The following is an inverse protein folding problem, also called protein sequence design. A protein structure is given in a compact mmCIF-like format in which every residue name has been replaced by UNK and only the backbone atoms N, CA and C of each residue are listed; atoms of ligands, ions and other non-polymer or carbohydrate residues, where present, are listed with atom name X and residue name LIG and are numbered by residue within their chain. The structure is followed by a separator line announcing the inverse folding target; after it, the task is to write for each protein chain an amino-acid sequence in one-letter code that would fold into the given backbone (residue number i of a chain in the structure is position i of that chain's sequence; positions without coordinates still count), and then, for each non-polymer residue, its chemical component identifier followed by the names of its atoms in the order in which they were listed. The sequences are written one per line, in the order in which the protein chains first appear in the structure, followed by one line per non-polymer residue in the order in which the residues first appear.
data_IF_380674968856
#
_entry.id   IF_380674968856
#
_cell.length_a   1.000
_cell.length_b   1.000
_cell.length_c   1.000
_cell.angle_alpha   90.00
_cell.angle_beta   90.00
_cell.angle_gamma   90.00
#
_symmetry.space_group_name_H-M   'P 1'
#
loop_
_entity.id
_entity.type
_entity.pdbx_description
1 polymer ?
#
# COMPACT_ATOMS: atom_id res chain seq x y z
N UNK A 1 18.81 2.68 -13.16
CA UNK A 1 17.83 1.87 -13.02
C UNK A 1 16.53 2.40 -12.26
N UNK A 2 15.16 2.50 -12.00
CA UNK A 2 14.27 2.87 -11.00
C UNK A 2 15.12 4.11 -10.69
N UNK A 3 15.25 5.29 -11.58
CA UNK A 3 14.91 6.83 -10.88
C UNK A 3 13.64 7.15 -10.99
N UNK A 4 13.70 7.80 -9.98
CA UNK A 4 12.60 8.86 -9.83
C UNK A 4 13.06 10.18 -8.91
N UNK A 5 14.11 10.72 -9.71
CA UNK A 5 14.65 12.23 -9.46
C UNK A 5 13.01 12.89 -9.97
N UNK A 6 13.11 13.68 -9.78
CA UNK A 6 11.66 14.89 -9.54
C UNK A 6 10.52 14.27 -10.03
N UNK A 7 10.33 12.50 -9.32
CA UNK A 7 8.89 12.27 -9.10
C UNK A 7 8.09 12.79 -7.93
N UNK A 8 6.94 12.48 -7.76
CA UNK A 8 6.61 12.96 -6.01
C UNK A 8 5.33 11.75 -5.95
N UNK A 9 5.73 11.39 -4.95
CA UNK A 9 4.71 10.24 -4.15
C UNK A 9 3.97 10.27 -3.44
N UNK A 10 2.57 10.03 -3.14
CA UNK A 10 1.95 10.09 -1.69
C UNK A 10 2.20 8.52 -0.85
N UNK A 11 2.24 8.41 0.00
CA UNK A 11 2.55 6.96 0.61
C UNK A 11 1.82 6.99 1.93
N UNK A 12 0.32 6.17 1.90
CA UNK A 12 -0.72 6.12 2.95
C UNK A 12 0.13 4.60 4.13
N UNK A 13 0.04 4.80 5.28
CA UNK A 13 0.25 4.20 6.24
C UNK A 13 1.78 4.00 6.43
N UNK A 14 2.84 5.13 6.14
CA UNK A 14 4.19 5.57 6.75
C UNK A 14 4.17 5.52 7.81
N UNK A 15 3.25 5.39 8.97
CA UNK A 15 4.03 5.07 10.10
C UNK A 15 3.91 3.73 10.36
N UNK A 16 3.78 2.89 9.59
CA UNK A 16 4.02 1.03 9.46
C UNK A 16 5.32 0.59 9.47
N UNK A 17 5.73 -0.66 8.94
CA UNK A 17 6.90 -0.97 8.80
C UNK A 17 6.79 -1.20 7.34
N UNK A 18 5.71 -1.48 6.50
CA UNK A 18 5.91 -1.67 5.46
C UNK A 18 5.79 -0.24 4.94
N UNK A 19 4.81 0.38 5.03
CA UNK A 19 4.72 1.76 4.61
C UNK A 19 5.80 2.61 4.46
N UNK A 20 6.71 2.44 5.74
CA UNK A 20 8.31 3.33 6.20
C UNK A 20 8.91 3.21 5.30
N UNK A 21 9.11 1.79 5.15
CA UNK A 21 10.11 1.12 4.34
C UNK A 21 10.01 1.64 2.63
N UNK A 22 8.79 1.65 1.88
CA UNK A 22 8.01 1.92 0.71
C UNK A 22 9.05 3.24 0.47
N UNK A 23 8.25 4.50 1.86
CA UNK A 23 8.33 5.64 1.35
C UNK A 23 10.13 6.05 1.44
N UNK A 24 11.02 5.50 2.42
CA UNK A 24 12.19 5.37 2.47
C UNK A 24 12.41 4.91 1.12
N UNK A 25 12.26 3.71 0.77
CA UNK A 25 13.02 3.15 -0.62
C UNK A 25 12.57 4.83 -1.95
N UNK A 26 11.40 4.76 -2.33
CA UNK A 26 11.43 6.16 -3.01
C UNK A 26 11.80 7.46 -2.95
N UNK A 27 11.91 7.82 -1.56
CA UNK A 27 13.01 8.78 -1.71
C UNK A 27 14.14 8.59 -1.71
N UNK A 28 14.89 7.25 -1.10
CA UNK A 28 16.43 7.13 -1.88
C UNK A 28 16.42 7.08 -3.29
N UNK A 29 15.78 6.23 -4.44
CA UNK A 29 15.62 6.57 -5.60
C UNK A 29 15.36 7.75 -5.86
N UNK A 30 15.39 9.15 -5.02
CA UNK A 30 15.00 9.98 -5.77
C UNK A 30 13.70 11.11 -5.55
N UNK A 31 12.62 10.37 -5.66
CA UNK A 31 11.28 11.36 -5.18
C UNK A 31 11.05 12.09 -3.93
N UNK A 32 9.95 12.87 -4.19
CA UNK A 32 10.13 13.80 -3.03
C UNK A 32 8.52 12.93 -2.53
N UNK A 33 8.17 12.98 -1.48
CA UNK A 33 7.87 12.18 -0.72
C UNK A 33 6.71 12.34 0.31
N UNK A 34 5.07 12.45 -0.13
CA UNK A 34 4.18 12.54 1.25
C UNK A 34 3.85 11.69 1.61
N UNK A 35 4.35 12.21 3.22
CA UNK A 35 3.99 10.66 4.06
C UNK A 35 2.82 11.02 4.49
N UNK A 36 1.75 9.74 4.72
CA UNK A 36 0.50 10.00 5.58
C UNK A 36 0.33 8.81 6.61
N UNK A 37 -0.56 9.39 7.59
CA UNK A 37 -0.51 8.17 8.79
C UNK A 37 -1.28 8.60 9.60
N UNK A 38 -2.04 8.31 11.00
CA UNK A 38 -2.87 9.16 12.09
C UNK A 38 -1.78 9.80 12.83
N UNK A 39 -0.14 9.26 13.36
CA UNK A 39 0.49 9.26 14.61
C UNK A 39 1.43 10.63 14.02
N UNK A 40 1.06 11.33 14.35
CA UNK A 40 2.01 12.78 13.70
C UNK A 40 3.29 12.89 14.24
N UNK A 41 3.42 12.32 15.30
CA UNK A 41 4.87 12.28 16.20
C UNK A 41 5.35 11.30 15.17
N UNK A 42 5.35 10.39 15.31
CA UNK A 42 5.86 9.38 14.62
C UNK A 42 6.50 9.64 13.12
N UNK A 43 5.29 10.26 12.26
CA UNK A 43 5.45 10.88 10.58
C UNK A 43 6.59 11.79 10.68
N UNK A 44 6.58 12.93 12.26
CA UNK A 44 7.63 13.92 12.03
C UNK A 44 8.96 13.46 12.31
N UNK A 45 8.85 12.22 13.28
CA UNK A 45 10.63 11.70 13.86
C UNK A 45 10.75 11.00 12.26
N UNK A 46 9.87 10.44 11.45
CA UNK A 46 10.25 9.82 10.43
C UNK A 46 10.57 10.65 9.26
N UNK A 47 9.78 11.78 9.30
CA UNK A 47 10.71 12.72 7.78
C UNK A 47 11.98 13.77 8.29
N UNK A 48 12.38 13.50 9.73
CA UNK A 48 13.54 13.91 10.37
C UNK A 48 14.95 13.13 9.51
N UNK A 49 14.55 11.79 9.85
CA UNK A 49 15.46 10.65 9.49
C UNK A 49 15.60 10.79 7.79
N UNK A 50 14.04 11.39 7.12
CA UNK A 50 14.52 11.60 5.44
C UNK A 50 15.07 12.54 5.46
N UNK A 51 15.18 13.41 6.03
CA UNK A 51 15.43 15.02 5.70
C UNK A 51 14.95 16.00 4.91
N UNK A 52 15.35 16.26 3.26
CA UNK A 52 14.78 16.91 2.51
C UNK A 52 13.87 16.23 1.67
N UNK A 53 12.71 16.74 0.90
CA UNK A 53 11.95 16.39 -0.34
C UNK A 53 11.20 15.64 1.12
N UNK A 54 10.35 15.36 1.91
CA UNK A 54 9.69 14.84 2.39
C UNK A 54 8.84 15.85 3.21
N UNK A 55 7.47 15.49 2.85
CA UNK A 55 6.19 16.37 3.30
C UNK A 55 5.41 15.02 4.60
N UNK A 56 4.95 15.86 5.52
CA UNK A 56 4.06 15.83 6.53
C UNK A 56 2.65 15.68 6.45
N UNK A 57 2.10 14.72 6.07
CA UNK A 57 0.21 15.10 5.58
C UNK A 57 -0.89 13.79 6.84
N UNK A 58 -0.63 13.92 7.88
CA UNK A 58 -1.90 13.04 8.61
C UNK A 58 -2.80 13.73 8.19
N UNK A 59 -3.33 12.00 8.43
CA UNK A 59 -4.54 11.01 8.12
C UNK A 59 -5.14 10.46 8.61
N UNK A 60 -6.93 10.25 8.80
CA UNK A 60 -7.45 8.80 9.15
C UNK A 60 -7.98 8.65 8.48
N UNK A 61 -7.62 7.38 7.71
CA UNK A 61 -8.75 7.32 6.70
C UNK A 61 -10.11 6.48 6.97
N UNK A 62 -10.66 6.19 8.21
CA UNK A 62 -11.75 6.36 8.76
C UNK A 62 -12.27 7.71 8.39
N UNK A 63 -12.20 8.73 8.34
CA UNK A 63 -12.41 9.99 8.09
C UNK A 63 -12.73 10.40 6.79
N UNK A 64 -13.72 9.96 6.14
CA UNK A 64 -14.37 10.43 4.67
C UNK A 64 -13.87 11.65 4.26
N UNK A 65 -13.73 12.85 4.90
CA UNK A 65 -13.53 14.05 4.43
C UNK A 65 -12.01 14.08 4.45
N UNK A 66 -11.52 13.72 5.46
CA UNK A 66 -10.23 13.62 5.35
C UNK A 66 -9.54 12.98 4.12
N UNK A 67 -9.74 11.85 4.22
CA UNK A 67 -9.78 10.71 2.81
C UNK A 67 -9.85 12.25 1.77
N UNK A 68 -10.88 12.31 1.51
CA UNK A 68 -11.12 13.38 0.24
C UNK A 68 -9.93 14.56 0.23
N UNK A 69 -9.97 14.99 1.03
CA UNK A 69 -8.64 16.25 0.99
C UNK A 69 -7.07 15.53 1.29
N UNK A 70 -6.96 14.22 0.94
CA UNK A 70 -5.33 14.49 1.24
C UNK A 70 -4.67 14.26 -0.12
N UNK A 71 -4.96 13.62 -1.41
CA UNK A 71 -4.74 14.14 -2.30
C UNK A 71 -4.55 15.78 -2.80
N UNK A 72 -5.36 16.67 -2.48
CA UNK A 72 -4.81 17.45 -3.19
C UNK A 72 -4.64 18.00 -2.20
N UNK A 73 -4.09 17.95 -0.67
CA UNK A 73 -3.34 18.26 0.01
C UNK A 73 -1.92 17.87 -0.33
N UNK A 74 -1.69 16.95 -1.01
CA UNK A 74 -0.16 16.57 -1.63
C UNK A 74 0.20 16.96 -2.81
N UNK A 75 -1.27 17.31 -3.65
CA UNK A 75 -0.73 17.86 -4.71
C UNK A 75 -0.30 19.40 -4.30
N UNK A 76 -0.74 19.81 -3.63
CA UNK A 76 -0.69 21.42 -2.63
C UNK A 76 0.94 21.20 -2.17
N UNK A 77 1.11 20.39 -1.89
CA UNK A 77 2.57 20.45 -1.01
C UNK A 77 3.83 20.06 -2.08
N UNK A 78 3.32 19.29 -2.62
CA UNK A 78 4.45 18.93 -4.08
C UNK A 78 4.35 19.34 -5.28
N UNK A 79 3.64 20.26 -5.43
CA UNK A 79 2.82 20.44 -6.81
C UNK A 79 2.26 19.78 -7.99
N UNK A 80 2.28 18.61 -7.36
CA UNK A 80 1.85 17.35 -8.46
C UNK A 80 1.63 15.76 -7.73
N UNK A 81 0.97 14.76 -8.08
CA UNK A 81 1.02 13.55 -7.15
C UNK A 81 1.64 12.82 -9.05
N UNK A 82 2.69 12.06 -8.79
CA UNK A 82 2.99 11.20 -9.74
C UNK A 82 2.74 9.45 -9.00
N UNK A 83 3.08 9.42 -7.70
CA UNK A 83 2.73 7.91 -7.32
C UNK A 83 1.77 8.01 -6.50
N UNK A 84 0.52 7.13 -6.16
CA UNK A 84 0.10 6.14 -4.97
C UNK A 84 0.28 5.44 -4.74
N UNK A 85 0.97 5.26 -3.20
CA UNK A 85 1.05 3.73 -2.49
C UNK A 85 0.15 3.73 -1.32
N UNK A 86 -1.12 3.39 -1.82
CA UNK A 86 -2.53 3.15 -1.01
C UNK A 86 -1.73 1.93 -0.28
N UNK A 87 -1.24 1.85 1.06
CA UNK A 87 -0.84 0.63 2.16
C UNK A 87 -1.61 0.73 3.16
N UNK A 88 -2.38 1.66 3.76
CA UNK A 88 -2.51 1.73 5.45
C UNK A 88 -3.99 0.94 4.60
N UNK A 89 -3.90 0.33 6.45
CA UNK A 89 -5.35 -1.28 6.04
C UNK A 89 -5.19 -1.56 7.43
N UNK A 90 -6.42 -1.96 7.98
CA UNK A 90 -6.96 -1.99 10.00
C UNK A 90 -7.33 -3.87 9.18
N UNK A 91 -7.15 -4.73 10.18
CA UNK A 91 -7.44 -5.96 10.57
C UNK A 91 -9.01 -5.82 11.88
N UNK A 92 -9.82 -7.07 11.96
CA UNK A 92 -10.65 -6.64 12.74
C UNK A 92 -11.22 -8.36 12.88
N UNK A 93 -10.10 -9.15 13.27
CA UNK A 93 -10.00 -10.48 13.07
C UNK A 93 -11.66 -11.26 13.97
N UNK A 94 -11.85 -12.29 13.74
CA UNK A 94 -12.96 -13.07 14.42
C UNK A 94 -13.59 -13.83 13.53
N UNK A 95 -13.78 -15.12 14.23
CA UNK A 95 -14.74 -16.25 13.09
C UNK A 95 -16.02 -15.64 12.39
N UNK A 96 -16.11 -16.59 11.36
CA UNK A 96 -17.05 -15.91 10.53
C UNK A 96 -18.83 -15.61 10.97
N UNK A 97 -19.18 -16.49 12.15
CA UNK A 97 -20.48 -16.12 12.31
C UNK A 97 -20.41 -15.85 13.41
N UNK A 98 -19.29 -14.84 13.98
CA UNK A 98 -19.15 -13.59 15.32
C UNK A 98 -18.70 -12.36 14.78
N UNK A 99 -18.28 -12.15 13.33
CA UNK A 99 -18.36 -10.81 13.08
C UNK A 99 -19.37 -10.46 13.12
N UNK A 100 -18.95 -8.96 13.98
CA UNK A 100 -19.85 -7.82 14.00
C UNK A 100 -20.10 -6.92 12.58
N UNK A 101 -21.16 -6.31 12.25
CA UNK A 101 -21.23 -5.48 11.21
C UNK A 101 -20.54 -4.37 11.15
N UNK A 102 -19.86 -3.99 12.53
CA UNK A 102 -19.08 -2.56 13.09
C UNK A 102 -17.76 -3.06 12.38
N UNK A 103 -17.50 -4.33 13.05
CA UNK A 103 -15.68 -4.73 12.18
C UNK A 103 -15.60 -4.75 11.50
N UNK A 104 -16.68 -5.78 10.31
CA UNK A 104 -16.89 -5.36 8.84
C UNK A 104 -17.04 -4.08 7.96
N UNK A 105 -17.69 -3.24 8.52
CA UNK A 105 -17.83 -1.86 7.80
C UNK A 105 -16.48 -0.70 8.06
N UNK A 106 -16.01 -0.82 9.53
CA UNK A 106 -14.36 -0.09 9.76
C UNK A 106 -13.88 -0.90 8.53
N UNK A 107 -13.23 -2.36 8.51
CA UNK A 107 -12.32 -2.93 7.95
C UNK A 107 -12.21 -2.03 6.27
N UNK A 108 -13.86 -2.68 5.44
CA UNK A 108 -14.28 -1.85 4.48
C UNK A 108 -13.91 -0.47 4.28
N UNK A 109 -14.41 0.06 4.68
CA UNK A 109 -14.10 1.47 4.82
C UNK A 109 -13.10 1.92 5.02
N UNK A 110 -12.11 1.45 5.91
CA UNK A 110 -10.57 2.00 5.72
C UNK A 110 -9.82 0.95 4.68
N UNK A 111 -9.64 -0.19 4.35
CA UNK A 111 -8.88 -0.75 3.61
C UNK A 111 -9.44 -0.59 1.92
N UNK A 112 -10.71 -0.71 1.91
CA UNK A 112 -11.14 -0.70 0.45
C UNK A 112 -11.82 0.71 -0.15
N UNK A 113 -12.88 1.50 0.23
CA UNK A 113 -13.33 2.61 0.16
C UNK A 113 -12.27 3.67 0.40
N UNK A 114 -11.86 3.89 1.23
CA UNK A 114 -10.57 4.85 1.05
C UNK A 114 -9.97 4.71 0.14
N UNK A 115 -9.36 3.66 -0.32
CA UNK A 115 -8.39 3.37 -1.30
C UNK A 115 -9.08 3.58 -2.79
N UNK A 116 -9.93 3.04 -2.60
CA UNK A 116 -10.97 4.06 -3.92
C UNK A 116 -10.75 5.58 -3.74
N UNK A 117 -11.25 5.50 -2.94
CA UNK A 117 -11.14 7.58 -2.64
C UNK A 117 -10.21 7.99 -3.36
N UNK A 118 -8.63 7.69 -2.57
CA UNK A 118 -7.37 8.02 -2.97
C UNK A 118 -7.16 7.74 -3.87
N UNK A 119 -7.18 6.50 -4.77
CA UNK A 119 -7.13 6.46 -6.13
C UNK A 119 -7.79 7.04 -7.36
N UNK A 120 -8.71 7.40 -7.26
CA UNK A 120 -10.37 8.22 -7.93
C UNK A 120 -9.45 9.56 -8.26
N UNK A 121 -9.15 10.10 -7.06
CA UNK A 121 -8.48 11.75 -6.83
C UNK A 121 -7.60 11.43 -7.68
N UNK A 122 -6.23 10.97 -7.16
CA UNK A 122 -5.19 10.73 -8.00
C UNK A 122 -5.48 10.81 -9.44
N UNK A 123 -6.03 9.46 -10.18
CA UNK A 123 -6.27 9.30 -11.20
C UNK A 123 -6.29 10.49 -12.04
N UNK A 124 -7.60 11.45 -11.47
CA UNK A 124 -7.58 12.64 -11.93
C UNK A 124 -7.00 13.60 -12.11
N UNK A 125 -5.54 13.38 -11.74
CA UNK A 125 -4.28 14.63 -11.08
C UNK A 125 -3.72 13.96 -12.43
N UNK A 126 -2.95 12.59 -12.75
CA UNK A 126 -2.20 11.86 -13.71
C UNK A 126 -3.07 11.70 -14.80
N UNK A 127 -4.16 11.56 -15.27
CA UNK A 127 -4.62 11.48 -16.33
C UNK A 127 -4.59 12.65 -17.33
N UNK A 128 -4.61 13.54 -16.20
CA UNK A 128 -4.23 15.34 -17.06
C UNK A 128 -2.97 15.34 -18.32
N UNK A 129 -1.67 15.11 -16.86
CA UNK A 129 -0.58 14.74 -16.82
C UNK A 129 -0.01 14.24 -18.11
N UNK A 130 -0.66 12.68 -18.01
CA UNK A 130 -0.42 11.83 -19.14
C UNK A 130 0.82 11.03 -18.14
N UNK A 131 0.45 10.98 -17.00
CA UNK A 131 1.66 10.28 -16.38
C UNK A 131 1.04 9.68 -14.79
N UNK A 132 0.86 8.46 -14.43
CA UNK A 132 0.64 7.82 -13.13
C UNK A 132 1.02 6.25 -12.52
N UNK A 133 0.98 6.17 -11.36
CA UNK A 133 1.78 5.05 -11.03
C UNK A 133 0.77 4.62 -9.59
N UNK A 134 0.04 3.87 -9.83
CA UNK A 134 -1.16 3.76 -8.45
C UNK A 134 -0.74 2.38 -8.55
N UNK A 135 0.15 2.00 -6.63
CA UNK A 135 0.18 0.77 -6.49
C UNK A 135 -0.43 0.53 -5.31
N UNK A 136 -1.46 -0.58 -4.84
CA UNK A 136 -2.28 -0.62 -3.45
C UNK A 136 -1.29 -1.89 -3.19
N UNK A 137 -1.50 -1.92 -1.67
CA UNK A 137 -0.60 -2.89 -1.20
C UNK A 137 -2.01 -3.90 -0.25
N UNK A 138 -2.25 -5.01 -0.71
CA UNK A 138 -2.81 -6.07 -0.77
C UNK A 138 -2.38 -7.04 0.62
N UNK A 139 -2.58 -8.48 0.58
CA UNK A 139 -2.04 -9.24 0.66
C UNK A 139 -2.24 -10.99 0.36
N UNK A 140 -1.90 -11.53 0.40
CA UNK A 140 -2.05 -12.74 0.35
C UNK A 140 -2.85 -13.44 0.49
N UNK A 141 -3.88 -13.23 1.80
CA UNK A 141 -5.17 -13.71 2.14
C UNK A 141 -5.95 -13.15 0.95
N UNK A 142 -5.92 -11.71 0.67
CA UNK A 142 -7.04 -11.89 -0.27
C UNK A 142 -7.17 -12.76 -1.94
N UNK A 143 -6.38 -13.10 -2.04
CA UNK A 143 -6.27 -14.72 -3.06
C UNK A 143 -6.81 -15.87 -2.59
N UNK A 144 -6.22 -16.12 -1.31
CA UNK A 144 -6.08 -17.85 -0.56
C UNK A 144 -7.87 -17.50 0.36
N UNK A 145 -7.37 -16.54 0.96
CA UNK A 145 -8.48 -16.79 1.99
C UNK A 145 -7.58 -17.17 3.47
N UNK A 146 -8.58 -16.77 4.41
CA UNK A 146 -7.69 -17.11 5.72
C UNK A 146 -8.65 -17.03 7.40
N UNK A 147 -8.83 -17.86 7.54
CA UNK A 147 -9.82 -18.05 8.75
C UNK A 147 -9.76 -16.75 9.65
N UNK A 148 -11.09 -16.49 9.80
CA UNK A 148 -11.16 -15.68 11.20
C UNK A 148 -10.99 -14.29 10.12
N UNK A 149 -10.44 -14.12 9.28
CA UNK A 149 -10.02 -12.47 8.39
C UNK A 149 -11.27 -12.48 7.39
N UNK A 150 -12.68 -12.82 7.53
CA UNK A 150 -13.09 -12.43 5.90
C UNK A 150 -13.64 -11.32 5.68
N UNK A 151 -13.45 -9.97 6.66
CA UNK A 151 -13.49 -8.63 6.03
C UNK A 151 -12.37 -8.25 5.76
N UNK A 152 -10.86 -8.87 6.23
CA UNK A 152 -9.80 -8.50 5.81
C UNK A 152 -9.72 -8.67 4.23
N UNK A 153 -10.03 -10.08 4.46
CA UNK A 153 -9.61 -10.81 3.17
C UNK A 153 -10.73 -10.45 1.29
N UNK A 154 -11.69 -10.27 2.45
CA UNK A 154 -12.48 -9.60 1.24
C UNK A 154 -12.26 -7.92 0.67
N UNK A 155 -11.90 -7.18 1.62
CA UNK A 155 -11.19 -5.93 1.49
C UNK A 155 -10.04 -6.10 0.20
N UNK A 156 -8.80 -7.19 0.53
CA UNK A 156 -7.56 -7.40 0.00
C UNK A 156 -8.23 -7.61 -1.49
N UNK A 157 -8.91 -8.62 -1.50
CA UNK A 157 -9.83 -9.54 -2.96
C UNK A 157 -10.37 -8.14 -3.49
N UNK A 158 -11.41 -7.26 -2.96
CA UNK A 158 -11.93 -5.75 -3.54
C UNK A 158 -10.69 -4.89 -3.94
N UNK A 159 -9.97 -4.94 -3.78
CA UNK A 159 -8.64 -3.86 -3.87
C UNK A 159 -8.29 -4.10 -5.27
N UNK A 160 -8.00 -5.47 -5.54
CA UNK A 160 -7.62 -6.38 -6.91
C UNK A 160 -8.02 -5.72 -7.75
N UNK A 161 -9.69 -6.28 -7.73
CA UNK A 161 -10.41 -6.08 -9.19
C UNK A 161 -10.48 -4.53 -9.04
N UNK A 162 -10.77 -3.79 -7.72
CA UNK A 162 -10.92 -1.83 -8.04
C UNK A 162 -9.09 -1.52 -9.20
N UNK A 163 -8.28 -2.04 -9.01
CA UNK A 163 -6.59 -1.85 -9.44
C UNK A 163 -6.75 -2.48 -10.70
N UNK A 164 -7.52 -4.04 -10.98
CA UNK A 164 -7.58 -4.03 -12.76
C UNK A 164 -8.36 -3.20 -13.18
N UNK A 165 -9.32 -2.53 -13.03
CA UNK A 165 -10.40 -2.03 -13.59
C UNK A 165 -9.91 -0.35 -14.40
N UNK A 166 -9.03 -0.33 -13.16
CA UNK A 166 -7.96 1.91 -13.16
C UNK A 166 -7.11 0.96 -14.40
N UNK A 167 -6.45 0.34 -13.80
CA UNK A 167 -5.42 -0.05 -15.13
C UNK A 167 -5.61 -0.60 -16.27
N UNK A 168 -6.49 -0.89 -16.84
CA UNK A 168 -7.54 -0.92 -18.16
C UNK A 168 -7.89 0.32 -18.45
N UNK A 169 -8.49 1.06 -17.89
CA UNK A 169 -9.17 2.31 -18.03
C UNK A 169 -8.22 3.06 -18.60
N UNK A 170 -7.25 3.74 -17.66
CA UNK A 170 -6.04 5.00 -18.23
C UNK A 170 -5.05 4.47 -18.46
N UNK A 171 -4.56 3.20 -18.91
CA UNK A 171 -3.47 2.53 -19.92
C UNK A 171 -2.82 3.52 -20.65
N UNK A 172 -3.87 4.24 -21.48
CA UNK A 172 -3.66 5.38 -23.14
C UNK A 172 -3.15 6.18 -22.31
N UNK A 173 -3.45 6.92 -20.77
CA UNK A 173 -2.97 7.75 -20.54
C UNK A 173 -1.66 7.61 -19.81
N UNK A 174 -1.24 6.48 -20.06
CA UNK A 174 0.70 6.14 -19.15
C UNK A 174 0.53 6.36 -17.57
N UNK A 175 -1.08 6.24 -17.25
CA UNK A 175 -1.33 5.61 -15.52
C UNK A 175 -1.22 4.18 -15.37
N UNK A 176 -0.30 3.74 -14.86
CA UNK A 176 -0.38 1.87 -14.34
C UNK A 176 -0.81 2.15 -13.24
N UNK A 177 -1.88 0.92 -12.76
CA UNK A 177 -2.33 0.91 -11.36
C UNK A 177 -2.21 -1.05 -11.30
N UNK A 178 -1.37 -1.07 -10.09
CA UNK A 178 -0.74 -2.56 -9.79
C UNK A 178 -0.97 -2.75 -8.12
N UNK A 179 -1.28 -4.15 -7.94
CA UNK A 179 -1.31 -4.65 -6.55
C UNK A 179 -0.09 -5.38 -6.11
N UNK A 180 0.79 -4.92 -4.99
CA UNK A 180 2.04 -5.83 -4.60
C UNK A 180 0.73 -6.66 -3.22
N UNK A 181 0.96 -8.20 -3.65
CA UNK A 181 0.28 -8.70 -2.38
C UNK A 181 1.60 -9.50 -1.44
N UNK A 182 1.74 -8.96 -0.32
CA UNK A 182 2.89 -9.47 0.91
C UNK A 182 2.29 -10.68 1.26
N UNK A 183 3.26 -11.82 1.70
CA UNK A 183 3.41 -13.02 2.65
C UNK A 183 3.32 -12.42 4.20
N UNK A 184 4.17 -13.36 4.92
CA UNK A 184 4.18 -12.87 6.03
C UNK A 184 5.30 -12.03 6.27
N UNK A 185 5.49 -10.72 5.93
CA UNK A 185 6.55 -9.65 6.67
C UNK A 185 6.94 -9.63 8.33
N UNK A 186 7.98 -9.65 8.16
CA UNK A 186 8.77 -9.34 9.65
C UNK A 186 8.31 -7.31 10.08
N UNK A 187 7.77 -7.33 11.00
CA UNK A 187 7.08 -6.48 11.38
C UNK A 187 6.85 -6.20 12.90
N UNK A 188 6.76 -5.06 13.87
CA UNK A 188 6.47 -5.64 15.31
C UNK A 188 5.18 -6.26 15.79
N UNK A 189 3.95 -6.33 14.55
CA UNK A 189 2.82 -7.32 15.24
C UNK A 189 3.58 -8.88 15.15
N UNK A 190 4.55 -9.15 14.29
CA UNK A 190 4.75 -10.64 14.12
C UNK A 190 6.26 -10.91 14.56
N UNK A 191 6.79 -9.89 15.04
CA UNK A 191 7.43 -10.07 16.40
C UNK A 191 6.86 -10.65 17.60
N UNK A 192 5.99 -10.07 17.92
CA UNK A 192 4.91 -10.56 18.96
C UNK A 192 4.62 -12.02 19.12
N UNK A 193 4.58 -12.80 17.71
CA UNK A 193 4.87 -14.54 17.16
C UNK A 193 5.46 -14.98 18.41
N UNK A 194 5.22 -16.31 19.33
CA UNK A 194 6.28 -17.07 19.41
C UNK A 194 6.66 -18.29 19.20
N UNK A 195 7.85 -18.65 19.38
CA UNK A 195 8.58 -19.51 18.42
C UNK A 195 8.07 -20.71 17.52
N UNK A 196 6.83 -21.51 18.28
CA UNK A 196 6.15 -22.21 17.58
C UNK A 196 4.92 -21.57 16.69
N UNK A 197 4.53 -20.32 16.96
CA UNK A 197 3.28 -19.76 16.11
C UNK A 197 4.78 -19.64 14.27
N UNK A 198 5.90 -19.08 14.74
CA UNK A 198 6.57 -18.34 13.98
C UNK A 198 7.42 -19.82 12.96
N UNK A 199 7.61 -21.06 14.10
CA UNK A 199 7.89 -22.40 13.09
C UNK A 199 6.60 -22.51 12.37
N UNK A 200 6.10 -22.84 12.68
CA UNK A 200 4.21 -23.11 12.04
C UNK A 200 4.11 -22.17 10.65
N UNK A 201 4.25 -21.07 10.67
CA UNK A 201 4.29 -19.87 9.37
C UNK A 201 5.42 -20.50 8.65
N UNK A 202 6.88 -20.80 9.09
CA UNK A 202 7.51 -20.86 8.35
C UNK A 202 7.68 -22.33 7.57
N UNK A 203 6.97 -23.23 7.99
CA UNK A 203 6.54 -24.41 7.40
C UNK A 203 5.51 -24.14 6.20
N UNK A 204 4.95 -22.90 5.78
CA UNK A 204 4.06 -22.75 4.83
C UNK A 204 4.64 -21.75 3.84
N UNK A 205 6.03 -21.35 4.28
CA UNK A 205 6.65 -20.52 3.00
C UNK A 205 8.15 -21.36 2.46
N UNK A 206 8.07 -21.70 1.51
CA UNK A 206 9.15 -22.65 0.54
C UNK A 206 10.31 -21.34 0.34
N UNK A 207 10.83 -20.21 0.50
CA UNK A 207 11.40 -19.52 1.28
C UNK A 207 12.24 -19.93 2.27
N UNK A 208 11.86 -20.35 3.26
CA UNK A 208 12.08 -20.76 4.68
C UNK A 208 12.82 -19.39 5.20
N UNK A 209 11.85 -18.52 5.12
CA UNK A 209 12.29 -17.27 5.62
C UNK A 209 10.98 -16.24 5.55
N UNK A 210 10.80 -15.51 6.98
CA UNK A 210 9.58 -13.98 6.65
C UNK A 210 10.21 -13.33 5.95
N UNK A 211 9.48 -12.62 5.01
CA UNK A 211 10.07 -11.25 4.21
C UNK A 211 9.94 -10.32 5.16
N UNK A 212 10.48 -9.24 4.54
CA UNK A 212 11.10 -7.80 5.31
C UNK A 212 10.11 -6.70 5.14
N UNK A 213 9.61 -5.73 5.09
CA UNK A 213 9.76 -4.94 4.79
C UNK A 213 10.13 -4.37 3.48
N UNK A 214 11.48 -4.17 3.30
CA UNK A 214 12.60 -4.07 2.44
C UNK A 214 12.37 -5.04 0.86
N UNK A 215 11.77 -6.04 1.05
CA UNK A 215 11.71 -6.70 0.07
C UNK A 215 10.25 -6.57 -0.73
N UNK A 216 9.42 -5.87 0.01
CA UNK A 216 8.40 -5.25 -0.54
C UNK A 216 8.41 -3.89 -1.28
N UNK A 217 9.63 -3.02 -0.81
CA UNK A 217 9.50 -1.99 -0.80
C UNK A 217 10.30 -1.88 -2.65
N UNK A 218 10.88 -2.77 -2.64
CA UNK A 218 11.67 -3.01 -3.95
C UNK A 218 10.75 -3.21 -5.02
N UNK A 219 10.05 -4.25 -4.85
CA UNK A 219 8.56 -4.14 -5.59
C UNK A 219 7.46 -3.12 -6.09
N UNK A 220 7.86 -2.31 -5.01
CA UNK A 220 6.93 -0.72 -5.48
C UNK A 220 8.13 -0.20 -5.85
N UNK A 221 9.31 0.14 -5.86
CA UNK A 221 9.87 0.80 -6.51
C UNK A 221 10.21 0.42 -8.02
N UNK A 222 10.14 -0.56 -8.05
CA UNK A 222 9.68 -1.11 -9.26
C UNK A 222 8.57 -0.95 -10.46
N UNK A 223 7.40 -1.34 -9.25
CA UNK A 223 6.01 -0.59 -10.38
C UNK A 223 6.25 0.83 -9.85
N UNK A 224 6.70 1.67 -9.25
CA UNK A 224 6.76 2.94 -9.45
C UNK A 224 7.90 3.90 -10.36
N UNK A 225 8.40 3.35 -11.02
CA UNK A 225 9.22 3.37 -12.07
C UNK A 225 8.84 3.23 -13.84
N UNK A 226 9.83 4.30 -14.45
CA UNK A 226 9.65 4.09 -15.91
C UNK A 226 9.49 2.39 -16.79
N UNK A 227 10.99 1.70 -16.23
CA UNK A 227 10.83 0.00 -16.32
C UNK A 227 9.62 -0.65 -16.02
N UNK A 228 8.94 -0.34 -15.32
CA UNK A 228 7.39 -0.65 -15.16
C UNK A 228 5.93 0.05 -15.97
N UNK A 229 6.71 0.56 -17.24
CA UNK A 229 5.44 1.55 -17.65
C UNK A 229 4.60 0.50 -18.45
N UNK A 230 5.14 -0.83 -18.75
CA UNK A 230 4.08 -1.69 -19.47
C UNK A 230 3.05 -3.00 -18.57
N UNK A 231 3.81 -2.47 -16.95
CA UNK A 231 3.01 -3.35 -15.92
C UNK A 231 1.93 -3.07 -15.78
N UNK A 232 0.59 -3.11 -16.06
CA UNK A 232 -0.74 -2.41 -15.39
C UNK A 232 -1.75 -3.68 -14.83
N UNK A 233 -2.36 -3.47 -13.98
CA UNK A 233 -3.27 -4.58 -13.93
C UNK A 233 -2.71 -5.98 -12.95
N UNK A 234 -1.58 -5.63 -12.82
CA UNK A 234 -1.04 -6.90 -12.14
C UNK A 234 -1.30 -7.21 -11.05
N UNK A 235 -0.94 -8.24 -9.99
CA UNK A 235 -0.61 -8.44 -8.63
C UNK A 235 0.41 -9.25 -8.64
N UNK A 236 1.67 -8.60 -8.00
CA UNK A 236 3.02 -9.09 -7.60
C UNK A 236 2.61 -9.46 -6.14
N UNK A 237 3.16 -10.93 -6.26
CA UNK A 237 3.45 -11.59 -5.36
C UNK A 237 4.33 -11.83 -4.75
N UNK A 238 4.56 -11.14 -3.40
CA UNK A 238 6.23 -11.08 -2.67
C UNK A 238 5.57 -11.74 -0.91
N UNK A 239 5.79 -13.02 -1.47
CA UNK A 239 5.29 -13.98 -0.30
C UNK A 239 6.55 -15.08 -0.12
N UNK A 240 7.20 -15.32 -0.59
CA UNK A 240 8.25 -16.20 -0.52
C UNK A 240 8.42 -17.76 -1.19
N UNK A 241 7.27 -17.69 -1.76
CA UNK A 241 6.32 -18.55 -2.47
C UNK A 241 5.16 -19.47 -2.13
N UNK A 242 4.91 -18.74 -0.44
CA UNK A 242 3.32 -19.26 -0.20
C UNK A 242 2.35 -19.66 -0.93
N UNK A 243 2.19 -19.06 -1.80
CA UNK A 243 1.38 -18.72 -3.07
C UNK A 243 1.89 -18.76 -4.36
N UNK A 244 1.47 -19.53 -5.32
CA UNK A 244 1.81 -19.00 -7.16
C UNK A 244 0.41 -19.08 -7.99
N UNK A 245 0.51 -17.84 -8.60
CA UNK A 245 -0.96 -17.70 -9.25
C UNK A 245 -0.70 -17.11 -10.69
#
# INVERSE_FOLDING_TARGET
MFDLTGRTALVTGATGGIGGAIAQALHTQGATVAISGTRREVLDSFAAKLGERVHVLPCNLSDSAAVEALVPAAEGAMGQVDILIANAGITRDNLFVQLRDEDWDDVINVNLTATFRLARAATKLMMRKRFGRIIAITSIVGVTGNPGQANYTASKAGIIGLIKTVGAEYAKRNVTANCIAPGFIKTPMTDALNDKQRETILTKVPAARLGTPDDIAAAAVYLASNEAAYVTGQTIHVNGGMAMF
#
